data_IF_618352357556
#
_entry.id   IF_618352357556
#
_cell.length_a   1.000
_cell.length_b   1.000
_cell.length_c   1.000
_cell.angle_alpha   90.00
_cell.angle_beta   90.00
_cell.angle_gamma   90.00
#
_symmetry.space_group_name_H-M   'P 1'
#
loop_
_entity.id
_entity.type
_entity.pdbx_description
1 polymer ?
#
# COMPACT_ATOMS: atom_id res chain seq x y z
N UNK A 1 -17.12 3.46 13.04
CA UNK A 1 -17.13 3.15 11.25
C UNK A 1 -17.03 4.49 10.31
N UNK A 2 -15.77 4.26 9.47
CA UNK A 2 -15.78 5.42 8.78
C UNK A 2 -15.52 4.56 6.79
N UNK A 3 -15.81 5.52 5.91
CA UNK A 3 -15.84 5.34 4.94
C UNK A 3 -15.00 6.30 4.00
N UNK A 4 -14.76 6.19 2.34
CA UNK A 4 -14.15 6.90 1.77
C UNK A 4 -14.30 6.33 0.29
N UNK A 5 -14.18 7.26 -0.71
CA UNK A 5 -14.27 6.81 -1.74
C UNK A 5 -13.14 8.04 -2.33
N UNK A 6 -12.57 7.54 -3.48
CA UNK A 6 -11.65 8.64 -4.05
C UNK A 6 -11.70 8.37 -5.75
N UNK A 7 -11.70 9.50 -6.24
CA UNK A 7 -11.58 9.69 -8.24
C UNK A 7 -10.29 9.73 -8.23
N UNK A 8 -9.53 8.98 -9.16
CA UNK A 8 -8.52 9.19 -10.19
C UNK A 8 -8.18 9.48 -11.25
N UNK A 9 -7.37 10.43 -11.66
CA UNK A 9 -7.46 10.55 -13.14
C UNK A 9 -5.96 9.97 -13.52
N UNK A 10 -5.56 9.14 -14.33
CA UNK A 10 -4.58 8.70 -14.79
C UNK A 10 -4.33 9.11 -16.12
N UNK A 11 -2.66 9.57 -15.98
CA UNK A 11 -2.27 9.89 -17.29
C UNK A 11 -0.63 9.20 -17.30
N UNK A 12 -0.37 8.98 -18.17
CA UNK A 12 0.84 8.02 -18.93
C UNK A 12 1.40 9.14 -19.71
N UNK A 13 2.39 8.83 -19.61
CA UNK A 13 3.49 9.18 -20.78
C UNK A 13 4.81 7.83 -21.03
N UNK A 14 4.60 7.51 -22.15
CA UNK A 14 5.47 6.38 -22.63
C UNK A 14 6.03 7.22 -23.87
N UNK A 15 7.28 7.16 -23.79
CA UNK A 15 8.00 8.01 -24.90
C UNK A 15 7.38 7.78 -26.58
N UNK A 16 6.64 6.84 -26.37
CA UNK A 16 5.64 6.15 -27.60
C UNK A 16 4.30 6.43 -28.06
N UNK A 17 3.68 7.00 -26.79
CA UNK A 17 2.31 6.65 -26.60
C UNK A 17 1.87 7.54 -24.97
N UNK A 18 0.93 8.16 -25.54
CA UNK A 18 -0.09 9.09 -24.64
C UNK A 18 -1.46 8.48 -23.57
N UNK A 19 -1.58 8.02 -23.06
CA UNK A 19 -2.30 7.36 -22.39
C UNK A 19 -3.12 8.11 -21.06
N UNK A 20 -4.58 8.15 -21.07
CA UNK A 20 -5.45 8.30 -20.48
C UNK A 20 -6.72 7.94 -19.45
N UNK A 21 -6.67 7.86 -18.06
CA UNK A 21 -7.83 6.88 -17.43
C UNK A 21 -8.03 7.61 -16.11
N UNK A 22 -9.69 7.14 -15.94
CA UNK A 22 -10.20 7.65 -14.31
C UNK A 22 -10.54 6.00 -13.97
N UNK A 23 -10.22 6.42 -12.76
CA UNK A 23 -10.73 5.18 -11.66
C UNK A 23 -11.09 5.66 -10.69
N UNK A 24 -11.86 5.06 -9.81
CA UNK A 24 -12.29 5.07 -8.30
C UNK A 24 -12.31 4.06 -7.54
N UNK A 25 -11.68 4.32 -6.45
CA UNK A 25 -11.22 3.60 -5.14
C UNK A 25 -12.16 4.12 -4.48
N UNK A 26 -12.84 2.72 -3.21
CA UNK A 26 -13.39 2.92 -2.28
C UNK A 26 -13.24 2.36 -0.79
N UNK A 27 -13.06 2.48 0.22
CA UNK A 27 -12.72 2.06 1.48
C UNK A 27 -13.22 2.02 2.70
N UNK A 28 -13.29 1.44 3.79
CA UNK A 28 -14.21 1.29 4.87
C UNK A 28 -13.31 0.84 5.70
N UNK A 29 -12.74 1.72 7.08
CA UNK A 29 -12.66 1.37 8.12
C UNK A 29 -13.65 1.29 9.26
N UNK A 30 -13.12 0.28 10.04
CA UNK A 30 -14.03 -0.30 11.49
C UNK A 30 -13.06 -0.60 12.69
N UNK A 31 -12.72 0.47 13.38
CA UNK A 31 -12.08 0.26 14.88
C UNK A 31 -13.65 -0.38 15.53
N UNK A 32 -12.37 -2.12 15.49
CA UNK A 32 -13.17 -3.01 16.63
C UNK A 32 -13.23 -1.92 18.17
N UNK A 33 -11.94 -1.70 19.01
CA UNK A 33 -12.15 -1.03 20.26
C UNK A 33 -10.66 -0.17 19.60
N UNK A 34 -10.19 -0.10 20.91
CA UNK A 34 -9.05 1.51 20.97
C UNK A 34 -7.44 0.52 20.25
N UNK A 35 -7.48 -0.71 19.97
CA UNK A 35 -6.04 -1.59 19.87
C UNK A 35 -6.59 -1.79 18.85
N UNK A 36 -7.79 -3.12 17.97
CA UNK A 36 -7.91 -3.02 16.82
C UNK A 36 -8.81 -2.51 16.28
N UNK A 37 -8.33 -2.13 14.37
CA UNK A 37 -9.07 -2.04 13.41
C UNK A 37 -8.93 -2.78 12.36
N UNK A 38 -9.92 -2.90 11.88
CA UNK A 38 -10.23 -3.60 10.42
C UNK A 38 -10.42 -2.86 9.39
N UNK A 39 -10.03 -2.85 8.46
CA UNK A 39 -10.46 -2.31 7.15
C UNK A 39 -10.36 -3.59 5.82
N UNK A 40 -11.20 -2.59 4.81
CA UNK A 40 -11.20 -3.19 3.58
C UNK A 40 -11.04 -2.12 2.46
N UNK A 41 -10.48 -2.33 1.47
CA UNK A 41 -9.90 -1.42 0.90
C UNK A 41 -10.61 -2.22 -0.67
N UNK A 42 -11.03 -1.23 -1.74
CA UNK A 42 -11.66 -1.93 -3.25
C UNK A 42 -11.10 -0.64 -4.03
N UNK A 43 -9.74 -0.62 -4.91
CA UNK A 43 -9.75 -0.41 -6.01
C UNK A 43 -9.94 -0.37 -7.10
N UNK A 44 -10.02 0.22 -8.16
CA UNK A 44 -10.36 -0.11 -9.76
C UNK A 44 -11.77 -0.42 -9.62
N UNK A 45 -12.86 0.28 -8.49
CA UNK A 45 -14.08 -0.76 -8.63
C UNK A 45 -14.63 -0.86 -10.34
N UNK A 46 -14.82 0.42 -10.95
CA UNK A 46 -15.52 0.35 -11.97
C UNK A 46 -14.74 0.34 -13.42
N UNK A 47 -13.31 -0.84 -13.00
CA UNK A 47 -12.36 -1.02 -13.98
C UNK A 47 -11.56 -0.29 -14.50
N UNK A 48 -10.35 0.24 -14.50
CA UNK A 48 -10.00 2.07 -14.70
C UNK A 48 -9.35 1.54 -16.26
N UNK A 49 -10.21 2.05 -17.02
CA UNK A 49 -10.10 2.11 -18.55
C UNK A 49 -8.76 3.03 -18.90
N UNK A 50 -7.55 2.89 -19.63
CA UNK A 50 -6.64 3.51 -20.19
C UNK A 50 -6.89 3.46 -21.64
N UNK A 51 -6.75 4.50 -22.32
CA UNK A 51 -6.86 4.63 -23.90
C UNK A 51 -5.35 5.40 -24.26
N UNK A 52 -5.00 4.54 -24.81
CA UNK A 52 -4.15 4.77 -25.46
C UNK A 52 -3.82 5.82 -26.70
N UNK A 53 -3.18 6.70 -27.43
CA UNK A 53 -3.15 7.36 -28.23
C UNK A 53 -2.91 6.42 -29.74
N UNK A 54 -2.70 5.49 -29.33
CA UNK A 54 -2.27 4.56 -30.87
C UNK A 54 -3.75 3.58 -31.25
N UNK A 55 -4.53 3.85 -31.00
CA UNK A 55 -6.07 2.59 -30.14
C UNK A 55 -5.71 1.59 -29.47
N UNK A 56 -4.85 1.09 -28.90
CA UNK A 56 -4.54 0.48 -27.94
C UNK A 56 -5.56 0.90 -26.47
N UNK A 57 -6.21 0.00 -25.42
CA UNK A 57 -6.63 -0.16 -24.48
C UNK A 57 -6.42 -1.16 -23.43
N UNK A 58 -5.64 -1.00 -22.36
CA UNK A 58 -5.83 -1.36 -20.87
C UNK A 58 -6.99 -1.08 -20.28
N UNK A 59 -6.83 -2.30 -19.48
CA UNK A 59 -8.48 -2.55 -18.33
C UNK A 59 -7.18 -2.62 -17.14
N UNK A 60 -7.69 -1.84 -16.37
CA UNK A 60 -7.05 -2.71 -14.80
C UNK A 60 -8.24 -2.68 -14.27
N UNK A 61 -8.19 -4.44 -13.40
CA UNK A 61 -9.44 -4.79 -13.18
C UNK A 61 -9.15 -4.14 -11.33
N UNK A 62 -10.27 -4.68 -11.00
CA UNK A 62 -10.87 -4.34 -9.25
C UNK A 62 -9.73 -5.11 -8.77
N UNK A 63 -9.10 -4.89 -7.22
CA UNK A 63 -8.66 -5.43 -6.72
C UNK A 63 -8.99 -5.34 -4.97
N UNK A 64 -9.41 -5.90 -4.08
CA UNK A 64 -9.80 -5.84 -2.42
C UNK A 64 -8.89 -6.22 -1.98
N UNK A 65 -8.68 -5.46 -0.69
CA UNK A 65 -7.58 -5.01 0.23
C UNK A 65 -8.04 -5.08 1.72
N UNK A 66 -8.39 -6.41 2.10
CA UNK A 66 -8.92 -6.43 3.61
C UNK A 66 -7.58 -6.45 4.43
N UNK A 67 -7.16 -5.90 5.29
CA UNK A 67 -6.50 -5.45 6.30
C UNK A 67 -6.95 -5.53 7.82
N UNK A 68 -5.78 -5.78 8.84
CA UNK A 68 -6.15 -5.71 10.41
C UNK A 68 -4.99 -4.50 10.87
N UNK A 69 -5.63 -3.99 11.89
CA UNK A 69 -4.25 -2.94 12.21
C UNK A 69 -4.29 -3.41 13.74
N UNK A 70 -3.44 -3.80 14.53
CA UNK A 70 -3.40 -4.05 16.19
C UNK A 70 -2.36 -3.05 16.40
N UNK A 71 -2.50 -2.13 17.32
CA UNK A 71 -2.37 -1.28 18.64
C UNK A 71 -1.96 -1.55 19.84
N UNK A 72 -0.77 -1.46 19.75
CA UNK A 72 -0.07 -1.68 21.44
C UNK A 72 0.59 -0.40 21.89
N UNK A 73 0.24 0.74 22.40
CA UNK A 73 0.39 1.70 23.05
C UNK A 73 0.96 1.65 25.01
N UNK A 74 2.13 1.87 25.25
CA UNK A 74 2.68 1.72 26.46
C UNK A 74 3.49 3.34 26.61
N UNK A 75 2.32 4.64 27.52
CA UNK A 75 3.47 5.58 28.36
C UNK A 75 4.04 6.19 26.84
N UNK A 76 5.38 6.07 26.91
CA UNK A 76 6.39 6.41 25.49
C UNK A 76 6.86 5.71 24.28
N UNK A 77 5.36 4.28 23.92
CA UNK A 77 6.37 3.75 23.00
C UNK A 77 5.21 2.84 22.34
N UNK A 78 4.53 3.18 21.20
CA UNK A 78 3.99 2.49 20.28
C UNK A 78 3.74 1.51 19.73
N UNK A 79 3.30 0.39 19.37
CA UNK A 79 3.53 -0.19 18.79
C UNK A 79 2.17 -0.59 17.38
N UNK A 80 2.06 -1.10 16.43
CA UNK A 80 1.46 -1.42 15.27
C UNK A 80 1.68 -2.31 14.36
N UNK A 81 0.98 -3.49 14.73
CA UNK A 81 1.22 -4.52 13.63
C UNK A 81 0.21 -4.54 12.91
N UNK A 82 0.27 -4.74 11.65
CA UNK A 82 -0.74 -4.69 10.36
C UNK A 82 -0.51 -6.30 9.14
N UNK A 83 -1.35 -7.00 9.39
CA UNK A 83 -1.72 -7.47 8.17
C UNK A 83 -2.57 -7.06 6.96
N UNK A 84 -2.56 -7.33 5.87
CA UNK A 84 -3.57 -7.16 4.33
C UNK A 84 -3.07 -8.44 4.18
N UNK A 85 -4.12 -8.77 3.48
CA UNK A 85 -3.92 -9.26 1.81
C UNK A 85 -4.85 -8.57 0.96
N UNK A 86 -4.22 -8.90 -0.80
CA UNK A 86 -3.79 -8.38 -1.73
C UNK A 86 -4.78 -9.55 -2.95
N UNK A 87 -6.15 -9.43 -2.78
CA UNK A 87 -7.09 -10.21 -3.84
C UNK A 87 -7.28 -9.28 -5.33
N UNK A 88 -7.01 -9.79 -6.44
CA UNK A 88 -6.68 -9.19 -7.34
C UNK A 88 -7.25 -10.36 -8.36
N UNK A 89 -8.49 -9.72 -9.49
CA UNK A 89 -8.61 -10.62 -10.28
C UNK A 89 -8.69 -10.60 -11.84
N UNK A 90 -7.05 -10.36 -11.45
CA UNK A 90 -6.17 -10.20 -12.75
C UNK A 90 -5.23 -11.84 -12.87
N UNK A 91 -5.64 -12.52 -14.28
CA UNK A 91 -4.86 -13.65 -14.38
C UNK A 91 -3.48 -13.81 -14.42
N UNK A 92 -2.58 -13.31 -13.34
CA UNK A 92 -1.04 -12.31 -13.11
C UNK A 92 -0.70 -14.36 -12.81
N UNK A 93 -0.75 -15.11 -13.78
CA UNK A 93 0.01 -16.01 -13.25
C UNK A 93 1.79 -16.43 -13.16
N UNK A 94 1.94 -15.64 -12.68
CA UNK A 94 3.55 -15.75 -13.10
C UNK A 94 4.09 -14.98 -11.55
N UNK A 95 3.51 -13.82 -11.01
CA UNK A 95 4.40 -13.15 -10.12
C UNK A 95 3.42 -13.18 -8.53
N UNK A 96 2.37 -13.98 -8.09
CA UNK A 96 1.65 -13.77 -7.13
C UNK A 96 1.76 -15.26 -6.56
N UNK A 97 1.98 -14.97 -5.10
CA UNK A 97 1.97 -15.88 -3.87
C UNK A 97 1.12 -16.96 -3.68
N UNK A 98 -0.19 -16.24 -4.36
CA UNK A 98 -0.89 -17.63 -4.23
C UNK A 98 -1.76 -17.67 -5.22
N UNK A 99 -2.12 -18.75 -6.47
CA UNK A 99 -2.44 -18.20 -7.86
C UNK A 99 -4.12 -19.90 -7.82
N UNK A 100 -4.89 -19.03 -7.88
CA UNK A 100 -6.28 -20.33 -8.40
C UNK A 100 -6.98 -19.41 -9.74
N UNK A 101 -6.58 -19.83 -10.70
CA UNK A 101 -6.86 -19.51 -12.03
C UNK A 101 -6.77 -18.30 -12.42
N UNK A 102 -7.74 -17.24 -12.23
CA UNK A 102 -7.73 -15.85 -12.84
C UNK A 102 -7.82 -14.62 -11.07
N UNK A 103 -7.12 -15.64 -9.91
CA UNK A 103 -7.42 -15.16 -8.94
C UNK A 103 -6.22 -15.10 -8.10
N UNK A 104 -5.25 -14.41 -7.66
CA UNK A 104 -3.92 -13.65 -7.08
C UNK A 104 -4.56 -13.37 -5.92
N UNK A 105 -3.74 -13.64 -4.71
CA UNK A 105 -3.80 -13.15 -3.36
C UNK A 105 -2.29 -12.91 -3.00
N UNK A 106 -2.14 -11.74 -2.58
CA UNK A 106 -0.85 -11.39 -2.25
C UNK A 106 -0.94 -11.15 -0.56
N UNK A 107 0.14 -11.42 0.72
CA UNK A 107 0.17 -11.37 1.62
C UNK A 107 1.24 -10.38 2.23
N UNK A 108 1.12 -9.28 3.22
CA UNK A 108 1.37 -8.08 3.46
C UNK A 108 1.44 -8.25 4.93
N UNK A 109 2.85 -7.70 5.49
CA UNK A 109 2.54 -7.84 6.94
C UNK A 109 3.72 -6.53 7.19
N UNK A 110 3.42 -5.79 8.31
CA UNK A 110 4.10 -4.51 8.78
C UNK A 110 4.23 -4.76 10.13
N UNK A 111 5.06 -4.42 10.47
CA UNK A 111 5.36 -3.69 12.19
C UNK A 111 5.69 -2.59 12.36
N UNK A 112 5.37 -1.52 13.21
CA UNK A 112 5.70 -0.41 13.05
C UNK A 112 5.93 -0.15 15.03
N UNK A 113 7.44 0.47 14.88
CA UNK A 113 7.46 1.32 16.89
C UNK A 113 7.31 2.32 16.97
N UNK A 114 6.88 3.08 17.54
CA UNK A 114 7.66 4.41 17.96
C UNK A 114 7.75 4.46 19.24
N UNK A 115 8.91 5.53 19.30
CA UNK A 115 9.26 6.31 20.73
C UNK A 115 9.05 7.35 20.98
N UNK A 116 8.31 8.04 21.68
CA UNK A 116 7.60 9.37 21.72
C UNK A 116 7.19 10.16 20.85
N UNK A 117 6.37 9.42 20.10
CA UNK A 117 5.97 9.98 18.86
C UNK A 117 7.67 11.22 17.64
N UNK A 118 8.83 10.55 17.83
CA UNK A 118 9.66 11.22 17.43
C UNK A 118 10.75 10.38 16.87
N UNK A 119 10.84 8.84 17.52
CA UNK A 119 11.41 7.53 16.56
C UNK A 119 10.64 6.84 16.31
N UNK A 120 10.91 6.38 14.89
CA UNK A 120 9.87 5.06 14.15
C UNK A 120 10.52 4.35 13.80
N UNK A 121 10.56 2.79 14.41
CA UNK A 121 11.12 1.61 13.39
C UNK A 121 10.07 1.09 12.90
N UNK A 122 10.44 0.86 11.65
CA UNK A 122 9.51 -0.23 10.41
C UNK A 122 10.25 -1.15 10.25
N UNK A 123 9.35 -2.43 9.86
CA UNK A 123 9.62 -3.37 9.26
C UNK A 123 8.71 -3.90 8.82
N UNK A 124 8.69 -4.80 7.67
CA UNK A 124 7.85 -4.95 6.48
C UNK A 124 8.00 -6.20 5.30
N UNK A 125 6.86 -7.06 5.14
CA UNK A 125 7.51 -8.27 4.47
C UNK A 125 6.08 -8.44 2.92
N UNK A 126 6.30 -8.57 2.07
CA UNK A 126 5.69 -8.10 0.70
C UNK A 126 6.25 -9.31 -0.06
N UNK A 127 5.35 -10.53 -0.39
CA UNK A 127 5.48 -11.40 -1.33
C UNK A 127 7.02 -11.61 -1.72
N UNK A 128 7.41 -12.04 -0.39
CA UNK A 128 8.88 -12.56 -0.18
C UNK A 128 10.16 -11.88 0.16
N UNK A 129 9.54 -10.43 -0.09
CA UNK A 129 10.55 -9.89 0.31
C UNK A 129 10.48 -8.41 1.51
N UNK A 130 11.91 -8.81 2.08
CA UNK A 130 11.53 -8.24 3.62
C UNK A 130 12.07 -6.45 3.05
N UNK A 131 11.50 -5.53 3.74
CA UNK A 131 11.53 -4.19 3.63
C UNK A 131 12.22 -3.72 5.66
N UNK A 132 13.26 -3.07 5.98
CA UNK A 132 13.44 -2.30 6.72
C UNK A 132 13.26 -0.87 6.40
N UNK A 133 12.46 -0.16 7.47
CA UNK A 133 12.65 1.68 8.05
C UNK A 133 13.11 2.13 9.25
N UNK A 134 13.68 3.07 9.12
CA UNK A 134 13.54 4.45 10.04
C UNK A 134 13.05 5.72 9.73
N UNK A 135 12.38 6.24 10.88
CA UNK A 135 12.02 7.74 10.90
C UNK A 135 12.24 8.10 11.52
N UNK A 136 12.34 9.99 11.96
CA UNK A 136 12.05 10.51 13.16
C UNK A 136 11.26 11.82 12.49
N UNK A 137 10.58 12.32 13.45
CA UNK A 137 9.92 13.20 13.92
C UNK A 137 10.60 14.41 14.84
N UNK A 138 10.82 15.74 13.87
CA UNK A 138 11.08 16.88 14.94
C UNK A 138 10.47 17.87 14.41
N UNK A 139 9.24 18.14 15.61
CA UNK A 139 8.51 19.57 15.70
C UNK A 139 7.45 18.96 14.68
N UNK A 140 7.52 20.00 13.45
CA UNK A 140 6.45 19.40 12.14
C UNK A 140 7.14 19.23 11.33
N UNK A 141 8.67 18.57 11.13
CA UNK A 141 9.13 17.91 10.10
C UNK A 141 9.33 16.34 10.54
N UNK A 142 8.84 15.68 9.72
CA UNK A 142 9.29 14.39 9.29
C UNK A 142 9.99 13.85 7.99
N UNK A 143 11.35 12.58 8.66
CA UNK A 143 12.12 12.24 7.69
C UNK A 143 12.07 10.96 8.08
N UNK A 144 11.45 9.73 6.81
CA UNK A 144 11.82 8.72 7.02
C UNK A 144 12.80 8.27 5.63
N UNK A 145 13.61 7.01 6.11
CA UNK A 145 14.32 5.95 5.31
C UNK A 145 13.77 4.64 5.22
N UNK A 146 13.92 4.40 3.94
CA UNK A 146 13.69 2.67 3.58
C UNK A 146 14.31 2.26 3.10
N UNK A 147 14.87 0.66 3.46
CA UNK A 147 15.58 -0.22 2.77
C UNK A 147 14.65 -0.97 2.57
N UNK A 148 15.02 -1.53 1.05
CA UNK A 148 14.24 -2.74 0.36
C UNK A 148 15.00 -3.70 -0.29
N UNK A 149 15.16 -4.86 0.40
CA UNK A 149 15.34 -5.95 0.01
C UNK A 149 15.26 -6.73 -1.03
N UNK A 150 16.41 -6.83 -2.61
CA UNK A 150 15.77 -7.31 -3.61
C UNK A 150 16.77 -8.73 -4.02
N UNK A 151 15.89 -9.61 -4.52
CA UNK A 151 17.17 -10.73 -4.89
C UNK A 151 17.51 -10.65 -6.17
N UNK A 152 17.17 -9.50 -7.38
CA UNK A 152 17.27 -9.35 -8.49
C UNK A 152 17.99 -8.00 -8.58
N UNK A 153 17.38 -7.14 -7.79
CA UNK A 153 18.21 -5.43 -8.20
C UNK A 153 18.96 -5.23 -6.87
N UNK A 154 19.68 -4.27 -7.09
CA UNK A 154 20.76 -4.46 -6.41
C UNK A 154 19.90 -3.51 -4.58
N UNK A 155 20.31 -3.46 -3.57
CA UNK A 155 19.89 -3.08 -2.42
C UNK A 155 19.14 -1.48 -2.72
N UNK A 156 17.93 -1.19 -2.61
CA UNK A 156 17.31 -0.04 -2.80
C UNK A 156 17.27 0.95 -1.57
N UNK A 157 17.39 2.24 -1.81
CA UNK A 157 17.43 2.86 -0.39
C UNK A 157 16.32 4.00 -1.25
N UNK A 158 15.27 4.43 -0.59
CA UNK A 158 14.08 5.35 -0.29
C UNK A 158 14.15 6.32 0.76
N UNK A 159 14.17 7.60 0.12
CA UNK A 159 14.31 8.70 1.20
C UNK A 159 12.91 9.53 1.15
N UNK A 160 12.15 9.98 2.52
CA UNK A 160 11.25 10.85 2.25
C UNK A 160 11.14 11.95 3.37
N UNK A 161 10.70 13.05 3.18
CA UNK A 161 10.30 14.02 4.25
C UNK A 161 8.82 14.45 3.87
N UNK A 162 8.38 14.98 5.04
CA UNK A 162 6.87 15.65 4.89
C UNK A 162 6.98 16.56 5.96
N UNK A 163 5.95 17.38 5.85
CA UNK A 163 5.94 18.77 6.78
C UNK A 163 4.52 18.17 7.43
N UNK A 164 4.44 18.84 8.79
CA UNK A 164 2.46 18.75 9.29
C UNK A 164 2.59 20.20 9.92
N UNK A 165 1.04 20.29 9.58
CA UNK A 165 0.28 21.61 9.68
C UNK A 165 -0.94 21.93 10.95
#
# INVERSE_FOLDING_TARGET
LSYGATAKVIYRDIAVETGYGLGLDAGVVYKVDTVITAAVAVTDLTSTFLAYSNDNTETIYPAVKPALSIRLARREVEAILTGQTILRFEGRRQTAELWQGNISADFQAGLEVSYRKAAFGRVGYDQGRFAAGLGAAFDRYLIDLAYLHHNDLDDTFRVSAGVTF
#
